data_IF_811356433955
#
_entry.id   IF_811356433955
#
_cell.length_a   1.000
_cell.length_b   1.000
_cell.length_c   1.000
_cell.angle_alpha   90.00
_cell.angle_beta   90.00
_cell.angle_gamma   90.00
#
_symmetry.space_group_name_H-M   'P 1'
#
loop_
_entity.id
_entity.type
_entity.pdbx_description
1 polymer ?
#
# COMPACT_ATOMS: atom_id res chain seq x y z
N UNK A 1 -11.99 16.14 7.53
CA UNK A 1 -11.22 15.93 6.40
C UNK A 1 -10.37 15.18 6.64
N UNK A 2 -9.46 15.09 7.88
CA UNK A 2 -8.31 14.50 8.62
C UNK A 2 -8.96 14.02 9.96
N UNK A 3 -8.80 12.20 9.61
CA UNK A 3 -9.20 11.46 10.48
C UNK A 3 -8.41 11.16 11.47
N UNK A 4 -8.52 10.88 12.98
CA UNK A 4 -7.65 10.34 14.05
C UNK A 4 -7.65 8.99 13.57
N UNK A 5 -7.98 7.94 13.17
CA UNK A 5 -8.32 6.80 12.72
C UNK A 5 -8.20 7.06 11.39
N UNK A 6 -6.70 6.44 10.36
CA UNK A 6 -6.70 6.10 9.47
C UNK A 6 -7.26 5.36 8.55
N UNK A 7 -8.26 4.80 8.04
CA UNK A 7 -9.17 3.62 7.95
C UNK A 7 -8.21 3.46 6.80
N UNK A 8 -8.50 1.79 6.35
CA UNK A 8 -7.52 1.04 5.32
C UNK A 8 -8.45 1.71 4.12
N UNK A 9 -9.08 1.76 3.67
CA UNK A 9 -10.14 2.31 2.83
C UNK A 9 -9.25 3.57 1.66
N UNK A 10 -8.29 3.98 2.48
CA UNK A 10 -7.56 5.17 1.98
C UNK A 10 -6.85 4.71 1.29
N UNK A 11 -6.05 3.84 2.23
CA UNK A 11 -4.94 2.94 1.17
C UNK A 11 -5.21 2.09 0.18
N UNK A 12 -6.25 1.48 0.13
CA UNK A 12 -6.99 1.11 -1.08
C UNK A 12 -7.16 1.73 -2.26
N UNK A 13 -7.83 2.99 -1.72
CA UNK A 13 -8.35 4.09 -2.97
C UNK A 13 -7.08 4.80 -3.65
N UNK A 14 -5.81 4.73 -2.45
CA UNK A 14 -4.56 4.89 -3.23
C UNK A 14 -3.85 4.36 -4.15
N UNK A 15 -4.04 2.95 -4.20
CA UNK A 15 -3.89 1.82 -4.70
C UNK A 15 -4.47 1.79 -6.24
N UNK A 16 -5.92 2.00 -5.78
CA UNK A 16 -6.88 2.24 -7.04
C UNK A 16 -6.55 3.45 -7.97
N UNK A 17 -5.95 4.65 -7.37
CA UNK A 17 -5.52 5.91 -7.87
C UNK A 17 -4.32 5.67 -8.75
N UNK A 18 -3.25 5.36 -7.84
CA UNK A 18 -2.26 4.43 -8.47
C UNK A 18 -2.57 3.52 -9.75
N UNK A 19 -3.03 2.71 -10.23
CA UNK A 19 -3.36 1.93 -11.01
C UNK A 19 -3.75 2.60 -11.71
N UNK A 20 -4.91 3.83 -11.63
CA UNK A 20 -5.19 4.64 -12.65
C UNK A 20 -4.70 5.35 -13.50
N UNK A 21 -3.55 6.45 -12.36
CA UNK A 21 -2.52 6.78 -13.24
C UNK A 21 -1.68 6.05 -14.06
N UNK A 22 -1.28 5.05 -13.41
CA UNK A 22 -0.56 3.73 -14.30
C UNK A 22 -1.53 3.72 -15.77
N UNK A 23 -2.57 3.10 -15.33
CA UNK A 23 -3.31 3.05 -16.83
C UNK A 23 -3.53 4.34 -17.70
N UNK A 24 -3.54 5.27 -16.90
CA UNK A 24 -4.18 6.53 -17.79
C UNK A 24 -2.72 7.06 -18.25
N UNK A 25 -1.41 7.24 -18.02
CA UNK A 25 -0.28 7.09 -18.27
C UNK A 25 0.33 6.27 -19.74
N UNK A 26 -0.45 4.83 -19.31
CA UNK A 26 0.22 3.92 -20.76
C UNK A 26 -0.83 4.08 -21.59
N UNK A 27 -2.04 4.64 -21.72
CA UNK A 27 -3.30 4.85 -22.44
C UNK A 27 -2.96 6.10 -23.61
N UNK A 28 -2.04 7.16 -22.73
CA UNK A 28 -2.41 8.33 -23.30
C UNK A 28 -1.04 9.01 -24.26
N UNK A 29 0.46 8.58 -24.10
CA UNK A 29 1.54 8.88 -24.84
C UNK A 29 1.83 10.12 -24.03
N UNK A 30 1.18 10.51 -22.36
CA UNK A 30 1.90 10.92 -21.83
C UNK A 30 3.21 11.57 -20.88
N UNK A 31 4.15 10.97 -22.08
CA UNK A 31 5.34 11.58 -21.36
C UNK A 31 6.09 12.72 -21.15
N UNK A 32 5.62 13.32 -22.29
CA UNK A 32 5.79 15.09 -22.08
C UNK A 32 5.14 15.65 -21.50
N UNK A 33 3.63 15.12 -20.78
CA UNK A 33 3.02 16.27 -19.61
C UNK A 33 3.73 16.39 -18.49
N UNK A 34 3.64 17.52 -17.90
CA UNK A 34 4.26 17.97 -17.03
C UNK A 34 3.56 17.74 -15.70
N UNK A 35 2.45 17.93 -15.88
CA UNK A 35 1.68 17.14 -14.33
C UNK A 35 1.00 15.98 -14.41
N UNK A 36 0.60 15.07 -15.87
CA UNK A 36 -0.04 14.02 -15.47
C UNK A 36 1.05 12.78 -16.07
N UNK A 37 2.48 13.42 -16.67
CA UNK A 37 3.29 12.50 -17.12
C UNK A 37 4.05 11.47 -16.11
N UNK A 38 4.86 10.46 -16.05
CA UNK A 38 5.34 9.98 -15.22
C UNK A 38 6.35 10.94 -14.40
N UNK A 39 6.67 11.06 -12.87
CA UNK A 39 7.31 12.07 -12.12
C UNK A 39 6.96 13.53 -12.67
N UNK A 40 5.60 13.60 -12.89
CA UNK A 40 4.88 14.94 -12.62
C UNK A 40 4.79 15.69 -11.40
N UNK A 41 4.13 16.40 -11.67
CA UNK A 41 3.31 17.42 -10.73
C UNK A 41 2.53 16.73 -9.68
N UNK A 42 1.57 15.41 -10.51
CA UNK A 42 0.37 15.03 -9.78
C UNK A 42 0.87 14.02 -8.52
N UNK A 43 2.19 13.61 -9.31
CA UNK A 43 2.93 12.04 -8.42
C UNK A 43 3.34 13.25 -6.99
N UNK A 44 3.66 14.20 -7.33
CA UNK A 44 4.79 14.85 -6.06
C UNK A 44 3.32 15.28 -5.02
N UNK A 45 2.21 16.23 -5.66
CA UNK A 45 1.13 16.09 -4.74
C UNK A 45 0.78 14.94 -4.39
N UNK A 46 0.07 13.93 -4.79
CA UNK A 46 0.07 12.87 -3.97
C UNK A 46 0.48 11.84 -3.20
N UNK A 47 2.22 12.18 -3.14
CA UNK A 47 2.81 11.81 -1.82
C UNK A 47 2.91 12.50 -0.89
N UNK A 48 2.87 13.81 -1.01
CA UNK A 48 2.84 14.99 -0.01
C UNK A 48 1.44 14.56 0.88
N UNK A 49 0.28 14.80 -0.11
CA UNK A 49 -1.19 14.52 0.62
C UNK A 49 -1.47 13.16 1.02
N UNK A 50 -0.76 12.07 0.48
CA UNK A 50 -0.93 10.75 1.09
C UNK A 50 -0.36 10.90 2.95
N UNK A 51 0.85 11.86 2.72
CA UNK A 51 1.45 11.80 4.11
C UNK A 51 0.87 12.55 5.23
N UNK A 52 0.25 13.65 4.55
CA UNK A 52 -0.76 14.55 5.57
C UNK A 52 -1.98 13.87 5.51
N UNK A 53 -2.47 13.00 4.83
CA UNK A 53 -4.11 11.89 5.09
C UNK A 53 -3.22 10.92 6.46
N UNK A 54 -2.60 9.86 6.09
CA UNK A 54 -1.31 8.96 6.69
C UNK A 54 -1.51 9.67 8.75
N UNK A 55 -0.96 11.21 8.46
CA UNK A 55 -0.62 11.35 10.15
C UNK A 55 -1.34 13.06 10.43
N UNK A 56 -2.11 13.35 9.41
CA UNK A 56 -3.05 14.56 9.90
C UNK A 56 -3.59 14.19 11.08
N UNK A 57 -4.39 13.30 10.89
CA UNK A 57 -5.65 13.05 12.20
C UNK A 57 -4.63 13.05 13.52
N UNK A 58 -3.89 12.63 13.42
CA UNK A 58 -2.81 12.40 14.81
C UNK A 58 -1.69 14.22 15.07
N UNK A 59 -1.34 14.52 14.12
CA UNK A 59 -0.35 15.13 13.77
C UNK A 59 -0.61 16.14 13.06
N UNK A 60 -1.29 17.45 13.90
CA UNK A 60 -2.29 18.94 13.28
C UNK A 60 -1.32 19.19 12.12
N UNK A 61 0.01 19.37 12.73
CA UNK A 61 1.19 20.46 12.37
C UNK A 61 1.42 20.34 10.95
N UNK A 62 0.83 19.20 10.71
CA UNK A 62 1.14 18.22 8.80
C UNK A 62 -0.36 18.72 8.49
N UNK A 63 -1.40 19.55 8.91
CA UNK A 63 -2.11 19.92 7.91
C UNK A 63 -2.15 21.27 7.16
N UNK A 64 -1.01 21.29 7.06
CA UNK A 64 -0.51 22.86 6.43
C UNK A 64 -1.86 22.62 4.76
N UNK A 65 -1.95 24.01 4.45
CA UNK A 65 -2.29 24.45 3.32
C UNK A 65 -1.15 24.17 1.89
N UNK A 66 -1.26 23.73 0.64
CA UNK A 66 -0.61 23.76 -0.04
C UNK A 66 0.79 22.71 0.33
N UNK A 67 1.10 22.62 -1.28
CA UNK A 67 2.23 21.74 -1.30
C UNK A 67 3.62 21.84 -0.65
N UNK A 68 4.26 23.04 -0.92
CA UNK A 68 5.78 23.15 -0.33
C UNK A 68 5.62 23.16 1.42
N UNK A 69 4.33 24.22 2.01
CA UNK A 69 3.92 24.29 3.45
C UNK A 69 4.34 22.23 4.11
N UNK A 70 3.10 21.69 3.09
CA UNK A 70 2.92 20.57 3.81
C UNK A 70 4.42 20.05 3.77
N UNK A 71 4.92 19.83 2.68
CA UNK A 71 6.17 19.07 2.69
C UNK A 71 7.48 19.49 3.57
N UNK A 72 7.47 20.95 3.97
CA UNK A 72 8.44 21.85 4.93
C UNK A 72 8.45 21.03 6.72
N UNK A 73 6.63 21.36 6.33
CA UNK A 73 6.13 20.34 8.05
C UNK A 73 6.42 18.80 8.17
N UNK A 74 6.41 17.96 6.91
CA UNK A 74 6.64 16.54 6.95
C UNK A 74 8.30 16.30 6.95
N UNK A 75 9.41 17.08 6.62
CA UNK A 75 10.60 17.54 6.69
C UNK A 75 10.95 18.17 8.39
N UNK A 76 10.27 18.78 8.56
CA UNK A 76 10.62 19.82 10.32
C UNK A 76 10.14 17.83 11.47
N UNK A 77 9.32 17.47 11.14
CA UNK A 77 9.07 16.10 11.92
C UNK A 77 9.25 14.69 11.08
N UNK A 78 10.91 14.91 10.73
CA UNK A 78 11.14 13.73 10.38
C UNK A 78 10.58 12.63 9.38
N UNK A 79 9.24 12.55 8.82
CA UNK A 79 8.91 12.08 8.05
C UNK A 79 9.05 12.02 6.87
N UNK A 80 9.81 12.77 6.11
CA UNK A 80 10.58 12.53 4.90
C UNK A 80 12.18 13.16 5.34
N UNK A 81 13.14 12.42 4.78
CA UNK A 81 14.40 13.04 4.57
C UNK A 81 14.95 13.92 4.27
N UNK A 82 15.88 15.16 4.80
CA UNK A 82 16.27 16.26 4.23
C UNK A 82 16.28 16.36 2.85
N UNK A 83 16.84 15.50 2.23
CA UNK A 83 17.73 15.39 0.88
C UNK A 83 16.94 15.11 0.02
N UNK A 84 16.00 14.19 0.08
CA UNK A 84 14.30 13.76 -0.50
C UNK A 84 13.50 14.90 -0.51
N UNK A 85 13.35 15.33 0.79
CA UNK A 85 12.42 17.13 0.81
C UNK A 85 12.82 17.95 -0.12
N UNK A 86 14.32 18.13 -0.44
CA UNK A 86 14.95 19.24 -0.69
C UNK A 86 14.87 19.28 -2.55
N UNK A 87 15.02 17.86 -2.70
CA UNK A 87 15.13 17.12 -4.17
C UNK A 87 12.83 17.30 -4.68
N UNK A 88 12.80 16.94 -3.82
CA UNK A 88 11.01 16.95 -4.26
C UNK A 88 10.81 18.32 -4.52
N UNK A 89 11.08 19.31 -3.25
CA UNK A 89 10.98 20.74 -3.69
C UNK A 89 11.30 21.62 -4.87
N UNK A 90 12.72 21.26 -5.68
CA UNK A 90 13.11 21.36 -6.10
C UNK A 90 12.38 20.81 -7.34
N UNK A 91 12.32 19.75 -7.76
CA UNK A 91 11.53 18.99 -8.87
C UNK A 91 10.36 19.63 -8.63
N UNK A 92 9.29 20.27 -7.87
CA UNK A 92 7.84 20.98 -8.08
C UNK A 92 8.18 22.07 -8.24
N UNK A 93 8.76 22.63 -7.90
CA UNK A 93 9.09 24.38 -8.64
C UNK A 93 9.80 24.29 -9.98
N UNK A 94 10.48 23.45 -10.23
CA UNK A 94 11.02 23.52 -11.74
C UNK A 94 9.66 23.03 -12.69
N UNK A 95 9.23 21.87 -12.80
CA UNK A 95 8.10 21.76 -13.08
C UNK A 95 6.76 22.52 -13.48
N UNK A 96 6.42 23.59 -11.87
CA UNK A 96 5.53 24.11 -12.17
C UNK A 96 5.92 25.12 -12.53
N UNK A 97 7.23 25.63 -12.62
CA UNK A 97 7.70 27.18 -13.48
C UNK A 97 7.58 26.35 -15.05
N UNK A 98 7.77 25.28 -15.50
CA UNK A 98 8.21 25.08 -16.77
C UNK A 98 6.41 24.87 -17.11
N UNK A 99 5.74 24.86 -16.18
CA UNK A 99 3.85 24.75 -16.71
C UNK A 99 4.05 26.28 -16.91
N UNK A 100 4.23 26.68 -16.20
CA UNK A 100 3.63 28.08 -16.04
C UNK A 100 4.04 28.90 -17.40
N UNK A 101 5.23 29.00 -17.22
CA UNK A 101 5.87 29.23 -19.14
C UNK A 101 5.45 28.89 -19.79
N UNK A 102 4.92 27.55 -20.68
CA UNK A 102 4.21 26.99 -21.11
C UNK A 102 2.83 27.87 -21.29
N UNK A 103 2.06 27.50 -20.13
CA UNK A 103 0.89 27.90 -20.23
C UNK A 103 0.48 29.89 -20.67
N UNK A 104 2.04 30.66 -20.10
CA UNK A 104 2.30 31.82 -20.38
C UNK A 104 2.31 32.24 -22.05
N UNK A 105 3.17 31.22 -22.56
CA UNK A 105 3.22 31.18 -24.12
C UNK A 105 2.47 30.94 -24.76
N UNK A 106 1.47 29.84 -24.77
CA UNK A 106 0.11 29.55 -25.56
C UNK A 106 -1.11 30.43 -25.10
N UNK A 107 -1.09 31.26 -24.26
CA UNK A 107 -2.56 31.58 -23.20
C UNK A 107 -3.41 30.75 -22.83
N UNK A 108 -3.01 29.41 -22.35
CA UNK A 108 -3.84 28.17 -22.69
C UNK A 108 -3.72 27.56 -21.49
N UNK A 109 -4.92 27.13 -21.07
CA UNK A 109 -4.57 25.80 -19.82
C UNK A 109 -3.82 24.49 -20.69
N UNK A 110 -2.82 24.26 -20.89
CA UNK A 110 -1.83 23.98 -21.49
C UNK A 110 -1.13 22.92 -20.57
N UNK A 111 -0.62 21.48 -20.43
CA UNK A 111 0.38 21.10 -19.81
C UNK A 111 1.65 20.38 -20.78
N UNK A 112 0.70 19.84 -21.67
CA UNK A 112 2.39 19.15 -22.35
C UNK A 112 3.01 19.82 -23.25
N UNK A 113 4.12 19.39 -23.19
CA UNK A 113 5.58 20.08 -23.93
C UNK A 113 5.34 20.13 -25.45
N UNK A 114 5.97 21.66 -26.19
CA UNK A 114 5.72 21.59 -27.53
C UNK A 114 6.13 20.46 -28.81
N UNK A 115 5.39 20.40 -29.19
CA UNK A 115 6.28 19.34 -30.85
C UNK A 115 7.04 19.97 -31.68
N UNK A 116 6.61 21.38 -32.18
CA UNK A 116 7.40 22.06 -32.79
C UNK A 116 8.81 22.53 -32.47
N UNK A 117 10.02 22.39 -33.19
CA UNK A 117 11.20 22.79 -32.32
C UNK A 117 11.27 24.12 -32.08
N UNK A 118 11.21 25.12 -32.47
CA UNK A 118 10.97 26.47 -32.49
C UNK A 118 10.19 27.19 -31.10
N UNK A 119 9.22 26.57 -30.68
CA UNK A 119 8.14 26.69 -29.75
C UNK A 119 9.18 25.98 -28.02
N UNK A 120 9.91 24.86 -28.22
CA UNK A 120 10.37 24.36 -27.31
C UNK A 120 11.86 24.69 -27.44
N UNK A 121 12.35 25.18 -27.97
CA UNK A 121 13.52 26.38 -27.76
C UNK A 121 13.02 27.93 -27.28
N UNK A 122 11.90 28.09 -27.96
CA UNK A 122 11.08 29.66 -27.33
C UNK A 122 10.59 29.32 -25.26
N UNK A 123 10.56 28.01 -25.13
CA UNK A 123 10.21 27.64 -23.81
C UNK A 123 11.37 27.49 -23.10
N UNK A 124 12.65 27.23 -23.22
CA UNK A 124 13.82 26.60 -23.07
C UNK A 124 14.77 27.85 -22.62
N UNK A 125 14.98 28.86 -23.60
CA UNK A 125 15.09 30.23 -23.21
C UNK A 125 14.70 30.90 -22.66
N UNK A 126 13.18 31.15 -22.63
CA UNK A 126 12.38 31.15 -21.37
C UNK A 126 12.47 31.36 -20.08
N UNK A 127 12.77 29.90 -20.25
CA UNK A 127 13.46 29.26 -18.21
C UNK A 127 14.85 29.36 -18.44
N UNK A 128 15.48 30.45 -18.90
CA UNK A 128 17.25 30.36 -18.98
C UNK A 128 17.85 28.80 -19.27
N UNK A 129 17.30 28.34 -19.87
CA UNK A 129 18.20 26.78 -20.87
C UNK A 129 18.76 27.75 -21.67
N UNK A 130 19.95 26.92 -22.44
CA UNK A 130 20.31 27.16 -23.38
C UNK A 130 19.96 26.68 -24.62
N UNK A 131 19.66 25.61 -24.74
CA UNK A 131 18.79 24.83 -25.88
C UNK A 131 17.36 24.21 -25.35
N UNK A 132 16.27 23.47 -26.24
CA UNK A 132 15.19 22.60 -25.93
C UNK A 132 15.57 21.45 -25.17
N UNK A 133 17.24 21.20 -25.62
CA UNK A 133 17.66 19.22 -25.00
C UNK A 133 18.31 19.56 -23.14
N UNK A 134 18.91 20.88 -22.88
CA UNK A 134 19.04 20.97 -21.80
C UNK A 134 17.89 21.26 -20.76
N UNK A 135 17.16 21.59 -21.36
CA UNK A 135 15.69 21.90 -20.54
C UNK A 135 14.71 20.23 -20.27
N UNK A 136 14.96 19.47 -21.42
CA UNK A 136 14.50 18.03 -21.38
C UNK A 136 15.48 17.65 -20.35
N UNK A 137 16.63 17.85 -20.44
CA UNK A 137 17.57 16.53 -19.48
C UNK A 137 16.96 17.23 -18.45
N UNK A 138 17.25 18.26 -18.10
CA UNK A 138 17.02 18.41 -16.79
C UNK A 138 15.75 18.29 -16.15
N UNK A 139 14.60 18.43 -17.00
CA UNK A 139 13.52 18.30 -16.77
C UNK A 139 13.23 16.35 -16.19
N UNK A 140 13.92 15.69 -17.23
CA UNK A 140 13.93 14.25 -17.01
C UNK A 140 14.30 13.95 -15.30
N UNK A 141 15.83 14.72 -15.48
CA UNK A 141 16.22 14.17 -14.26
C UNK A 141 15.49 14.70 -13.12
N UNK A 142 14.46 15.49 -12.99
CA UNK A 142 13.64 15.43 -11.60
C UNK A 142 12.60 14.48 -11.94
N UNK A 143 11.84 14.22 -13.13
CA UNK A 143 10.87 13.42 -13.09
C UNK A 143 11.21 11.84 -12.58
N UNK A 144 12.82 11.22 -13.03
CA UNK A 144 13.14 10.04 -13.07
C UNK A 144 13.67 10.20 -11.36
N UNK A 145 13.79 11.77 -10.41
CA UNK A 145 13.78 11.24 -8.97
C UNK A 145 12.07 11.11 -8.77
N UNK A 146 11.43 12.10 -9.10
CA UNK A 146 9.86 12.09 -8.26
C UNK A 146 9.17 10.60 -8.67
N UNK A 147 9.30 9.97 -10.04
CA UNK A 147 9.00 8.51 -10.28
C UNK A 147 9.68 7.68 -9.01
N UNK A 148 10.95 7.24 -8.68
CA UNK A 148 11.77 6.66 -8.13
C UNK A 148 11.10 6.48 -6.69
N UNK A 149 10.82 8.45 -5.89
CA UNK A 149 10.41 8.49 -4.66
C UNK A 149 8.97 7.85 -4.56
N UNK A 150 8.31 8.13 -5.81
CA UNK A 150 6.57 7.98 -5.87
C UNK A 150 6.59 6.10 -5.85
N UNK A 151 7.50 5.44 -6.67
CA UNK A 151 7.22 3.99 -6.76
C UNK A 151 7.64 3.26 -5.27
N UNK A 152 8.78 3.88 -4.56
CA UNK A 152 8.88 3.64 -3.28
C UNK A 152 7.98 3.63 -2.53
N UNK A 153 7.66 4.45 -2.40
CA UNK A 153 6.46 4.86 -1.38
C UNK A 153 5.18 3.83 -1.74
N UNK A 154 4.97 3.00 -2.72
CA UNK A 154 4.27 2.03 -2.85
C UNK A 154 4.71 0.70 -2.47
N UNK A 155 6.32 0.55 -3.10
CA UNK A 155 6.64 -0.50 -2.42
C UNK A 155 7.25 -0.90 -1.17
N UNK A 156 7.40 -0.40 -0.11
CA UNK A 156 7.42 0.24 1.16
C UNK A 156 5.62 -0.39 1.82
N UNK A 157 4.86 -0.30 0.68
CA UNK A 157 3.32 -1.21 0.94
C UNK A 157 3.12 -2.16 0.16
N UNK A 158 4.26 -2.54 -0.44
CA UNK A 158 3.83 -4.16 -1.43
C UNK A 158 4.83 -4.97 -0.44
N UNK A 159 4.92 -5.25 0.97
CA UNK A 159 5.99 -6.29 1.56
C UNK A 159 5.80 -7.67 0.95
N UNK A 160 6.66 -8.41 0.12
CA UNK A 160 6.50 -9.73 -0.68
C UNK A 160 5.62 -10.76 -0.11
N UNK A 161 4.02 -11.10 -0.93
CA UNK A 161 3.72 -12.21 -0.86
C UNK A 161 4.60 -13.18 -0.73
N UNK A 162 4.45 -13.75 0.23
CA UNK A 162 5.40 -15.44 0.71
C UNK A 162 5.06 -16.25 -0.90
N UNK A 163 6.28 -16.20 -1.87
CA UNK A 163 6.66 -16.94 -3.35
C UNK A 163 7.16 -18.08 -2.88
N UNK A 164 6.86 -18.95 -2.75
CA UNK A 164 7.14 -20.24 -2.88
C UNK A 164 6.07 -21.11 -3.01
N UNK A 165 6.36 -22.65 -4.11
CA UNK A 165 5.61 -23.55 -4.41
C UNK A 165 4.88 -23.96 -3.32
N UNK A 166 4.76 -24.13 -2.36
CA UNK A 166 3.47 -24.46 -1.52
C UNK A 166 2.97 -23.32 -1.09
N UNK A 167 3.33 -22.05 -1.00
CA UNK A 167 1.94 -20.87 -1.28
C UNK A 167 1.43 -21.08 -2.28
N UNK A 168 1.97 -21.18 -3.57
CA UNK A 168 0.95 -21.55 -4.99
C UNK A 168 0.30 -22.67 -4.76
N UNK A 169 0.22 -24.07 -4.08
CA UNK A 169 -0.59 -24.70 -3.71
C UNK A 169 -1.56 -24.29 -3.07
N UNK A 170 -1.36 -23.63 -1.71
CA UNK A 170 -2.22 -23.21 -0.53
C UNK A 170 -3.35 -22.24 -1.25
N UNK A 171 -2.53 -21.43 -2.59
CA UNK A 171 -3.74 -20.48 -3.28
C UNK A 171 -4.60 -20.73 -4.10
N UNK A 172 -4.28 -22.21 -4.94
CA UNK A 172 -5.11 -22.80 -5.43
C UNK A 172 -6.13 -23.35 -5.10
N UNK A 173 -5.56 -24.64 -3.87
CA UNK A 173 -6.41 -25.02 -2.87
C UNK A 173 -8.04 -23.85 -2.57
N UNK A 174 -7.39 -22.65 -2.00
CA UNK A 174 -8.26 -22.09 -1.43
C UNK A 174 -9.13 -21.47 -2.53
N UNK A 175 -8.59 -21.34 -3.79
CA UNK A 175 -9.87 -20.87 -5.00
C UNK A 175 -10.86 -22.15 -5.05
N UNK A 176 -10.40 -23.06 -4.58
CA UNK A 176 -11.07 -24.46 -5.30
C UNK A 176 -12.26 -25.13 -4.31
N UNK A 177 -12.02 -24.37 -3.05
CA UNK A 177 -12.55 -24.69 -1.67
C UNK A 177 -14.50 -25.03 -1.63
N UNK A 178 -14.70 -24.59 -2.55
CA UNK A 178 -16.08 -24.58 -2.39
C UNK A 178 -16.66 -25.46 -3.37
N UNK A 179 -15.78 -25.63 -4.66
CA UNK A 179 -15.90 -27.27 -6.13
C UNK A 179 -14.93 -28.16 -5.71
N UNK A 180 -14.09 -28.35 -5.95
CA UNK A 180 -13.01 -29.58 -5.80
C UNK A 180 -11.62 -29.53 -4.95
N UNK A 181 -11.89 -28.63 -4.29
CA UNK A 181 -10.38 -28.64 -3.07
C UNK A 181 -10.49 -29.75 -2.75
N UNK A 182 -9.78 -30.56 -2.45
CA UNK A 182 -9.04 -31.88 -1.60
C UNK A 182 -7.92 -31.96 -0.72
N UNK A 183 -8.53 -32.26 0.41
CA UNK A 183 -6.89 -32.85 1.70
C UNK A 183 -5.70 -33.38 0.79
N UNK A 184 -5.64 -34.01 0.10
CA UNK A 184 -4.49 -34.02 -0.74
C UNK A 184 -3.74 -33.31 -0.95
N UNK A 185 -4.48 -32.27 -1.66
CA UNK A 185 -3.36 -30.35 -2.09
C UNK A 185 -3.00 -30.33 -0.96
N UNK A 186 -3.44 -30.26 0.51
CA UNK A 186 -2.83 -29.70 1.87
C UNK A 186 -2.31 -31.03 2.30
N UNK A 187 -2.07 -32.02 1.91
CA UNK A 187 -1.00 -32.74 2.27
C UNK A 187 0.66 -32.52 1.33
N UNK A 188 0.23 -32.57 -0.22
CA UNK A 188 1.34 -31.88 -1.32
C UNK A 188 1.85 -30.48 -0.66
N UNK A 189 1.48 -29.60 -0.10
CA UNK A 189 1.92 -28.65 0.29
C UNK A 189 2.35 -28.80 1.63
N UNK A 190 2.53 -29.93 2.04
CA UNK A 190 3.28 -30.28 3.46
C UNK A 190 2.70 -29.96 5.19
N UNK A 191 1.04 -29.74 4.20
CA UNK A 191 0.44 -29.69 5.89
C UNK A 191 -0.03 -30.71 7.14
N UNK A 192 0.57 -30.28 8.27
CA UNK A 192 0.18 -32.02 8.74
C UNK A 192 -1.36 -32.14 9.02
N UNK A 193 -2.16 -33.27 8.97
CA UNK A 193 -3.55 -33.97 9.33
C UNK A 193 -3.99 -33.32 8.37
N UNK A 194 -3.77 -33.36 7.05
CA UNK A 194 -4.31 -32.69 5.47
C UNK A 194 -5.70 -32.81 5.88
N UNK A 195 -6.58 -33.90 6.04
CA UNK A 195 -8.07 -34.24 6.28
C UNK A 195 -8.82 -33.77 7.23
N UNK A 196 -8.32 -33.34 8.68
CA UNK A 196 -8.45 -32.65 9.89
C UNK A 196 -8.49 -31.68 8.87
N UNK A 197 -7.46 -31.05 9.12
CA UNK A 197 -7.21 -29.38 8.24
C UNK A 197 -8.65 -28.89 6.93
N UNK A 198 -8.67 -29.50 6.13
CA UNK A 198 -9.65 -29.79 5.07
C UNK A 198 -10.95 -29.72 5.48
N UNK A 199 -11.01 -30.15 5.90
CA UNK A 199 -12.90 -30.75 7.50
C UNK A 199 -13.38 -29.31 8.12
N UNK A 200 -11.74 -28.54 8.64
CA UNK A 200 -12.05 -27.26 9.37
C UNK A 200 -12.57 -26.09 8.06
N UNK A 201 -11.42 -26.30 6.89
CA UNK A 201 -11.23 -25.55 6.03
C UNK A 201 -12.84 -25.19 5.16
N UNK A 202 -13.47 -26.64 4.96
CA UNK A 202 -14.48 -26.68 4.64
C UNK A 202 -15.79 -25.54 5.44
N UNK A 203 -15.43 -26.40 6.38
CA UNK A 203 -16.88 -26.23 7.61
C UNK A 203 -16.61 -24.19 7.69
N UNK A 204 -15.30 -23.90 7.61
CA UNK A 204 -15.33 -22.47 7.57
C UNK A 204 -15.78 -21.42 6.37
N UNK A 205 -15.09 -22.32 5.40
CA UNK A 205 -16.04 -21.80 3.97
C UNK A 205 -17.45 -21.47 3.49
N UNK A 206 -18.08 -22.83 3.81
CA UNK A 206 -19.38 -22.60 4.15
C UNK A 206 -20.37 -21.94 4.99
N UNK A 207 -19.58 -21.44 6.22
CA UNK A 207 -19.82 -20.11 7.12
C UNK A 207 -21.28 -19.09 6.41
N UNK A 208 -22.08 -19.02 7.43
CA UNK A 208 -22.77 -17.90 6.91
C UNK A 208 -22.16 -16.55 6.87
N UNK A 209 -21.21 -16.25 7.92
CA UNK A 209 -20.33 -15.19 7.67
C UNK A 209 -19.29 -15.42 6.62
N UNK A 210 -18.39 -16.30 6.06
CA UNK A 210 -18.05 -15.73 4.87
C UNK A 210 -19.21 -15.40 3.48
N UNK A 211 -20.46 -15.97 3.48
CA UNK A 211 -21.40 -15.98 2.59
C UNK A 211 -22.17 -14.29 2.76
N UNK A 212 -22.13 -13.69 3.67
CA UNK A 212 -22.39 -12.12 3.80
C UNK A 212 -21.68 -11.56 3.75
N UNK A 213 -19.86 -11.48 3.15
CA UNK A 213 -18.70 -10.93 2.92
C UNK A 213 -19.22 -9.72 1.79
N UNK A 214 -18.82 -8.61 1.84
CA UNK A 214 -18.72 -7.91 0.79
C UNK A 214 -17.53 -8.52 -0.44
N UNK A 215 -17.78 -8.22 -1.84
CA UNK A 215 -16.75 -8.90 -2.49
C UNK A 215 -15.37 -8.23 -2.39
N UNK A 216 -15.12 -6.96 -1.65
CA UNK A 216 -13.63 -6.65 -0.75
C UNK A 216 -13.37 -7.27 0.25
N UNK A 217 -14.61 -7.37 0.86
CA UNK A 217 -14.54 -8.33 2.47
C UNK A 217 -13.92 -9.83 1.94
N UNK A 218 -14.90 -10.33 0.83
CA UNK A 218 -14.43 -11.88 -0.07
C UNK A 218 -12.78 -11.79 -0.06
N UNK A 219 -12.40 -10.67 -1.05
CA UNK A 219 -11.20 -10.61 -1.73
C UNK A 219 -9.66 -10.57 -1.00
N UNK A 220 -10.27 -9.80 0.29
CA UNK A 220 -9.14 -9.79 1.07
C UNK A 220 -9.25 -11.31 2.16
N UNK A 221 -9.87 -11.64 2.40
CA UNK A 221 -10.11 -13.14 2.81
C UNK A 221 -9.41 -14.02 1.35
N UNK A 222 -9.44 -14.12 0.88
CA UNK A 222 -8.95 -15.08 -0.68
C UNK A 222 -7.50 -14.68 -0.25
N UNK A 223 -6.82 -13.61 -0.21
CA UNK A 223 -5.26 -13.10 -0.10
C UNK A 223 -4.48 -13.69 1.42
N UNK A 224 -5.35 -13.23 2.49
CA UNK A 224 -4.82 -13.90 3.25
C UNK A 224 -5.07 -14.91 4.11
N UNK A 225 -5.63 -16.10 3.60
CA UNK A 225 -6.14 -17.22 4.00
C UNK A 225 -4.69 -18.14 3.56
N UNK A 226 -4.62 -17.84 2.39
CA UNK A 226 -3.48 -18.87 1.84
C UNK A 226 -2.17 -18.66 2.57
N UNK A 227 -1.73 -17.05 2.72
CA UNK A 227 -0.82 -16.92 3.72
C UNK A 227 -0.90 -17.11 5.14
N UNK A 228 -1.72 -17.39 5.83
CA UNK A 228 -2.11 -18.03 7.02
C UNK A 228 -1.70 -19.20 7.14
N UNK A 229 -2.21 -20.08 6.08
CA UNK A 229 -2.42 -21.23 6.08
C UNK A 229 -0.60 -21.69 6.02
N UNK A 230 -0.11 -21.38 5.10
CA UNK A 230 1.56 -21.41 4.71
C UNK A 230 2.28 -21.41 5.99
N UNK A 231 2.19 -20.27 6.96
CA UNK A 231 2.72 -20.16 8.49
C UNK A 231 2.23 -21.07 9.39
N UNK A 232 0.88 -21.58 9.48
CA UNK A 232 0.27 -22.66 10.55
C UNK A 232 0.92 -23.95 9.90
N UNK A 233 1.19 -24.34 8.45
CA UNK A 233 2.04 -25.36 7.93
C UNK A 233 2.96 -25.73 8.65
N UNK A 234 3.85 -24.73 9.02
CA UNK A 234 5.03 -24.91 9.78
C UNK A 234 4.85 -25.56 11.00
N UNK A 235 4.10 -25.63 11.63
CA UNK A 235 3.92 -25.50 13.35
C UNK A 235 3.55 -27.24 13.65
N UNK A 236 4.36 -27.68 14.69
CA UNK A 236 3.81 -29.20 14.61
C UNK A 236 2.08 -29.22 15.64
N UNK A 237 1.85 -27.70 16.05
CA UNK A 237 0.09 -27.91 16.90
C UNK A 237 -0.99 -27.38 15.39
N UNK A 238 -0.53 -27.88 14.03
CA UNK A 238 -1.16 -27.35 13.03
C UNK A 238 -2.68 -26.85 13.21
N UNK A 239 -3.27 -28.30 13.48
CA UNK A 239 -4.89 -28.16 13.16
C UNK A 239 -5.27 -27.26 14.54
N UNK A 240 -4.78 -28.03 15.73
CA UNK A 240 -5.64 -26.89 16.63
C UNK A 240 -5.14 -25.03 16.85
N UNK A 241 -3.74 -25.10 16.01
CA UNK A 241 -3.70 -23.24 15.63
C UNK A 241 -4.37 -23.01 14.40
N UNK A 242 -5.11 -23.75 13.53
CA UNK A 242 -5.77 -23.56 12.94
C UNK A 242 -7.19 -23.60 13.27
N UNK A 243 -7.41 -24.00 13.99
CA UNK A 243 -8.87 -24.43 14.78
C UNK A 243 -9.40 -22.65 15.51
N UNK A 244 -8.00 -22.59 15.90
CA UNK A 244 -8.13 -21.25 16.71
C UNK A 244 -7.76 -19.84 15.94
N UNK A 245 -7.24 -19.66 14.79
CA UNK A 245 -7.38 -18.90 13.77
C UNK A 245 -8.61 -18.74 13.09
N UNK A 246 -8.88 -19.85 13.00
CA UNK A 246 -10.37 -19.66 12.35
C UNK A 246 -11.49 -18.61 12.89
N UNK A 247 -11.85 -19.70 13.97
CA UNK A 247 -12.36 -18.76 15.16
C UNK A 247 -12.34 -17.47 15.34
N UNK A 248 -11.30 -16.96 15.32
CA UNK A 248 -11.03 -15.17 15.53
C UNK A 248 -11.45 -14.67 14.04
N UNK A 249 -11.14 -15.73 13.01
CA UNK A 249 -11.34 -15.05 11.69
C UNK A 249 -13.27 -15.14 11.58
N UNK A 250 -13.86 -15.98 12.09
CA UNK A 250 -15.11 -15.91 12.21
C UNK A 250 -15.52 -14.98 13.13
N UNK A 251 -15.19 -14.41 14.18
CA UNK A 251 -15.23 -13.57 14.75
C UNK A 251 -15.17 -12.06 14.58
N UNK A 252 -14.24 -11.48 13.77
CA UNK A 252 -13.95 -10.70 13.29
C UNK A 252 -14.54 -10.56 11.44
N UNK A 253 -14.24 -11.29 10.83
CA UNK A 253 -15.11 -11.56 9.21
C UNK A 253 -15.67 -9.96 8.86
N UNK A 254 -17.14 -10.02 9.67
CA UNK A 254 -17.86 -8.72 9.43
C UNK A 254 -17.01 -7.39 9.99
N UNK A 255 -15.91 -7.31 10.29
CA UNK A 255 -14.98 -5.83 10.48
C UNK A 255 -13.96 -5.85 9.46
N UNK A 256 -14.52 -5.79 8.77
CA UNK A 256 -13.42 -5.02 7.53
C UNK A 256 -12.19 -4.73 8.09
N UNK A 257 -11.90 -3.95 8.85
CA UNK A 257 -10.71 -2.77 9.64
C UNK A 257 -9.93 -4.12 10.01
N UNK A 258 -10.60 -5.11 10.49
CA UNK A 258 -9.44 -6.16 10.89
C UNK A 258 -9.14 -7.41 9.47
N UNK A 259 -9.75 -7.20 8.40
CA UNK A 259 -9.13 -8.29 8.01
C UNK A 259 -8.02 -7.37 7.44
N UNK A 260 -8.50 -6.26 6.33
CA UNK A 260 -7.63 -5.11 6.33
C UNK A 260 -6.27 -5.48 6.74
N UNK A 261 -6.05 -4.82 8.23
CA UNK A 261 -4.80 -5.65 8.82
C UNK A 261 -4.08 -6.37 8.59
N UNK A 262 -4.71 -7.55 9.05
CA UNK A 262 -4.16 -8.52 8.71
C UNK A 262 -3.85 -8.96 7.20
N UNK A 263 -4.36 -8.68 6.35
CA UNK A 263 -3.85 -9.44 4.90
C UNK A 263 -2.72 -8.01 4.59
N UNK A 264 -3.11 -6.47 5.12
CA UNK A 264 -1.80 -6.02 4.87
C UNK A 264 -0.50 -5.98 5.61
N UNK A 265 -0.52 -6.38 6.99
CA UNK A 265 0.85 -6.30 7.82
C UNK A 265 1.06 -8.02 8.31
N UNK A 266 2.69 -8.09 7.55
CA UNK A 266 2.88 -9.16 8.13
C UNK A 266 3.18 -9.52 9.70
N UNK A 267 3.69 -8.62 10.45
CA UNK A 267 3.99 -8.13 11.75
C UNK A 267 2.74 -8.68 12.60
N UNK A 268 1.54 -8.25 11.89
CA UNK A 268 0.18 -8.57 12.61
C UNK A 268 -0.12 -9.92 12.49
N UNK A 269 0.06 -10.45 11.74
CA UNK A 269 0.01 -12.17 11.22
C UNK A 269 1.15 -12.84 11.82
N UNK A 270 2.38 -12.22 12.00
CA UNK A 270 2.90 -12.97 12.98
C UNK A 270 2.68 -12.97 14.43
N UNK A 271 2.36 -12.20 14.75
CA UNK A 271 1.75 -11.52 16.43
C UNK A 271 0.42 -12.24 16.49
N UNK A 272 -0.26 -12.82 15.82
CA UNK A 272 -1.21 -13.34 15.98
C UNK A 272 -0.92 -14.90 15.71
N UNK A 273 -0.30 -15.42 15.24
CA UNK A 273 0.54 -16.70 15.25
C UNK A 273 0.61 -17.14 16.84
N UNK A 274 2.04 -16.11 16.65
CA UNK A 274 2.85 -16.18 18.17
C UNK A 274 1.70 -15.75 19.49
N UNK A 275 0.87 -15.45 19.35
CA UNK A 275 0.01 -14.72 20.69
C UNK A 275 -1.12 -16.46 20.33
N UNK A 276 -1.78 -16.84 19.55
CA UNK A 276 -2.49 -18.49 19.10
C UNK A 276 -1.76 -19.34 19.54
N UNK A 277 -0.42 -19.64 19.40
CA UNK A 277 0.63 -20.84 19.93
C UNK A 277 0.87 -20.55 21.57
N UNK A 278 1.51 -19.55 21.88
CA UNK A 278 1.41 -19.62 23.55
C UNK A 278 0.42 -19.72 24.67
N UNK A 279 -1.04 -19.84 23.73
CA UNK A 279 -2.27 -19.97 24.34
C UNK A 279 -2.55 -21.20 24.35
N UNK A 280 -3.46 -21.77 25.68
CA UNK A 280 -4.43 -22.80 25.78
C UNK A 280 -5.57 -22.62 25.81
N UNK A 281 -6.20 -21.36 26.16
CA UNK A 281 -7.43 -21.17 26.43
C UNK A 281 -8.10 -19.60 26.00
N UNK A 282 -9.64 -19.67 25.01
CA UNK A 282 -9.90 -19.04 24.27
C UNK A 282 -10.27 -17.55 25.19
N UNK A 283 -11.08 -17.71 26.31
CA UNK A 283 -10.81 -16.40 26.86
C UNK A 283 -9.71 -15.31 27.46
N UNK A 284 -8.67 -16.50 27.52
CA UNK A 284 -7.21 -15.65 27.65
C UNK A 284 -6.67 -15.21 26.37
N UNK A 285 -7.01 -15.84 25.29
CA UNK A 285 -6.27 -15.47 24.17
C UNK A 285 -7.47 -13.99 23.58
N UNK A 286 -9.14 -14.34 24.06
CA UNK A 286 -9.76 -12.63 23.16
C UNK A 286 -9.01 -11.85 24.33
N UNK A 287 -8.98 -11.72 25.76
CA UNK A 287 -8.63 -11.39 26.35
C UNK A 287 -6.96 -10.61 26.08
N UNK A 288 -6.42 -11.55 25.46
CA UNK A 288 -5.01 -10.92 25.45
C UNK A 288 -4.82 -10.31 23.51
N UNK A 289 -5.36 -10.78 22.49
CA UNK A 289 -6.14 -10.04 21.35
C UNK A 289 -6.77 -8.88 21.84
N UNK A 290 -7.53 -8.70 22.33
CA UNK A 290 -8.18 -7.37 22.73
C UNK A 290 -7.16 -6.41 23.58
N UNK A 291 -6.28 -6.58 24.66
CA UNK A 291 -5.43 -5.97 25.12
C UNK A 291 -3.92 -6.01 24.46
N UNK A 292 -3.62 -7.25 23.68
CA UNK A 292 -2.53 -6.48 22.87
C UNK A 292 -2.73 -6.38 21.20
N UNK A 293 -4.12 -6.23 20.80
CA UNK A 293 -4.40 -5.55 19.85
C UNK A 293 -4.74 -4.02 20.06
N UNK A 294 -5.22 -3.82 21.34
CA UNK A 294 -5.20 -2.25 22.00
C UNK A 294 -3.35 -2.13 22.00
N UNK A 295 -2.95 -2.61 22.50
CA UNK A 295 -0.95 -2.63 22.97
C UNK A 295 -0.21 -2.46 21.66
N UNK A 296 -0.64 -3.26 20.27
CA UNK A 296 -0.13 -3.30 19.44
C UNK A 296 -0.33 -1.92 18.49
N UNK A 297 -1.96 -1.24 18.60
CA UNK A 297 -2.34 -0.26 18.24
C UNK A 297 -2.15 0.78 19.11
N UNK A 298 -1.33 0.77 19.95
CA UNK A 298 -0.69 1.25 20.94
C UNK A 298 1.14 1.83 20.48
N UNK A 299 1.59 0.83 20.65
CA UNK A 299 2.73 0.09 20.30
C UNK A 299 3.40 0.37 18.60
N UNK A 300 2.61 -0.23 17.46
CA UNK A 300 2.47 0.36 16.09
C UNK A 300 2.33 1.69 15.99
N UNK A 301 1.89 2.83 17.43
CA UNK A 301 1.84 4.19 17.32
C UNK A 301 3.14 4.42 18.12
N UNK A 302 4.47 3.69 18.12
CA UNK A 302 5.56 4.11 18.82
C UNK A 302 6.24 3.77 17.51
N UNK A 303 7.13 4.50 17.36
CA UNK A 303 8.70 3.86 16.07
C UNK A 303 9.45 2.95 16.74
N UNK A 304 9.42 1.81 16.57
CA UNK A 304 10.67 1.35 16.85
C UNK A 304 12.37 2.06 16.37
N UNK A 305 13.44 2.19 17.70
CA UNK A 305 14.05 3.35 17.67
C UNK A 305 15.12 3.17 16.15
N UNK A 306 14.98 2.08 15.72
CA UNK A 306 16.44 2.02 14.54
C UNK A 306 15.43 1.38 12.97
N UNK A 307 14.42 2.06 12.31
CA UNK A 307 14.26 1.77 11.71
C UNK A 307 14.44 3.69 10.72
N UNK A 308 15.87 4.04 10.20
CA UNK A 308 16.17 5.15 9.31
C UNK A 308 15.47 4.67 8.17
N UNK A 309 14.74 5.50 7.20
CA UNK A 309 14.36 5.03 6.34
C UNK A 309 15.07 6.29 5.14
#
# INVERSE_FOLDING_TARGET
>A
MYRRYFDYTAFEGLREMKAMIEAEVQRRELADHLKLGPGGIREIEFMVQLQQLIRGGREPELRQRGLLSALQALQAHGHIDSDRAETLRAAYLQLRRSENRLQMQREAQVHSLPEAAFERFRLARGLGFANDTALVAALDQQRGFVRTAFEQVFESGRRVAPSGERHTVLVDYWRQIDREAQADMLAQAGVPQAEQAHARLQEFARSSARAQLSARGSARLDRLLPVLLDAIAQRADCVALLDRVLRLLHAVLRRSSYLALLDEQPAARQRLIDTMCASTGWPSVWRSIHSCWMTCWIRAAKPHPNVRI
#
